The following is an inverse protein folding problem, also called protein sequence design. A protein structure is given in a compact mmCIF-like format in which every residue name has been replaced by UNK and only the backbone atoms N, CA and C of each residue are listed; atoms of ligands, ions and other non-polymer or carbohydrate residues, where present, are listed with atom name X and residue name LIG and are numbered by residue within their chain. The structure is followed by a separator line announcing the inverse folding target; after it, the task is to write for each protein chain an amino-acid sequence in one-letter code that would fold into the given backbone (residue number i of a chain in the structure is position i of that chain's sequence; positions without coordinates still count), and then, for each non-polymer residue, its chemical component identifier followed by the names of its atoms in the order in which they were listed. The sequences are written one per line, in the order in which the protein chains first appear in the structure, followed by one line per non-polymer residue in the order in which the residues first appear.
data_IF_560252196535
#
_entry.id   IF_560252196535
#
_cell.length_a   1.000
_cell.length_b   1.000
_cell.length_c   1.000
_cell.angle_alpha   90.00
_cell.angle_beta   90.00
_cell.angle_gamma   90.00
#
_symmetry.space_group_name_H-M   'P 1'
#
loop_
_entity.id
_entity.type
_entity.pdbx_description
1 polymer ?
#
# COMPACT_ATOMS: atom_id res chain seq x y z
N UNK A 1 -19.83 -31.64 -22.01
CA UNK A 1 -20.15 -30.02 -21.77
C UNK A 1 -18.94 -29.17 -21.81
N UNK A 2 -18.37 -28.85 -23.21
CA UNK A 2 -17.40 -28.05 -22.84
C UNK A 2 -17.22 -26.82 -22.53
N UNK A 3 -16.91 -26.03 -21.13
CA UNK A 3 -17.04 -24.88 -20.90
C UNK A 3 -16.88 -23.67 -21.41
N UNK A 4 -17.47 -22.73 -21.92
CA UNK A 4 -16.98 -21.51 -22.70
C UNK A 4 -15.99 -20.77 -22.14
N UNK A 5 -15.06 -20.90 -23.36
CA UNK A 5 -13.67 -19.33 -22.62
C UNK A 5 -14.21 -18.50 -21.89
N UNK A 6 -15.24 -17.85 -21.67
CA UNK A 6 -15.52 -17.10 -20.93
C UNK A 6 -15.66 -17.34 -19.62
N UNK A 7 -16.16 -18.83 -19.58
CA UNK A 7 -16.72 -19.28 -18.44
C UNK A 7 -15.17 -19.76 -17.51
N UNK A 8 -14.72 -20.41 -18.25
CA UNK A 8 -13.54 -20.26 -17.55
C UNK A 8 -12.42 -19.31 -17.22
N UNK A 9 -11.95 -17.92 -18.13
CA UNK A 9 -11.74 -16.85 -17.34
C UNK A 9 -12.50 -16.63 -15.93
N UNK A 10 -13.73 -16.33 -16.26
CA UNK A 10 -14.59 -15.71 -15.13
C UNK A 10 -14.34 -17.16 -13.80
N UNK A 11 -14.72 -17.81 -13.91
CA UNK A 11 -13.90 -19.15 -12.62
C UNK A 11 -12.28 -19.05 -12.70
N UNK A 12 -12.01 -19.13 -13.12
CA UNK A 12 -10.16 -19.67 -12.35
C UNK A 12 -9.70 -18.49 -12.91
N UNK A 13 -9.31 -17.41 -13.47
CA UNK A 13 -8.34 -16.47 -13.69
C UNK A 13 -8.08 -15.83 -12.17
N UNK A 14 -6.32 -15.99 -12.11
CA UNK A 14 -5.89 -15.89 -10.24
C UNK A 14 -5.84 -14.41 -10.91
N UNK A 15 -5.61 -13.48 -12.05
CA UNK A 15 -5.79 -12.14 -11.98
C UNK A 15 -6.73 -11.46 -11.77
N UNK A 16 -8.13 -11.83 -12.31
CA UNK A 16 -9.25 -11.39 -12.25
C UNK A 16 -9.28 -11.53 -10.64
N UNK A 17 -9.53 -12.98 -10.08
CA UNK A 17 -9.83 -13.21 -8.34
C UNK A 17 -8.54 -12.05 -7.61
N UNK A 18 -7.67 -11.99 -7.56
CA UNK A 18 -6.47 -11.39 -7.11
C UNK A 18 -7.06 -9.21 -7.31
N UNK A 19 -7.13 -9.21 -8.72
CA UNK A 19 -7.36 -7.45 -8.75
C UNK A 19 -8.55 -7.31 -7.98
N UNK A 20 -10.07 -8.28 -7.77
CA UNK A 20 -11.13 -8.21 -7.24
C UNK A 20 -10.81 -7.98 -5.89
N UNK A 21 -10.15 -9.14 -5.28
CA UNK A 21 -10.06 -8.97 -3.96
C UNK A 21 -9.08 -7.61 -3.45
N UNK A 22 -8.15 -7.48 -4.65
CA UNK A 22 -7.13 -6.02 -4.31
C UNK A 22 -7.83 -4.77 -4.43
N UNK A 23 -8.93 -4.92 -4.97
CA UNK A 23 -9.86 -3.13 -5.41
C UNK A 23 -10.89 -3.07 -3.78
N UNK A 24 -11.33 -4.62 -3.48
CA UNK A 24 -11.81 -4.59 -2.36
C UNK A 24 -11.74 -4.23 -0.89
N UNK A 25 -10.02 -4.51 -0.69
CA UNK A 25 -9.36 -4.11 0.16
C UNK A 25 -8.97 -2.87 0.20
N UNK A 26 -8.63 -2.35 -0.66
CA UNK A 26 -8.19 -1.13 -0.75
C UNK A 26 -9.24 0.12 -1.27
N UNK A 27 -10.47 -0.54 -1.57
CA UNK A 27 -12.15 0.44 -0.71
C UNK A 27 -12.27 0.34 0.42
N UNK A 28 -12.01 -0.58 1.50
CA UNK A 28 -12.12 -0.92 2.85
C UNK A 28 -11.14 -0.07 3.53
N UNK A 29 -10.05 -0.58 3.47
CA UNK A 29 -8.67 0.64 3.44
C UNK A 29 -9.27 1.80 3.78
N UNK A 30 -8.98 2.51 2.60
CA UNK A 30 -9.43 4.12 1.82
C UNK A 30 -10.56 4.96 2.58
N UNK A 31 -11.88 4.42 2.48
CA UNK A 31 -13.11 4.43 3.23
C UNK A 31 -13.19 4.98 4.87
N UNK A 32 -11.84 4.07 5.90
CA UNK A 32 -11.45 4.05 7.12
C UNK A 32 -10.53 5.05 7.06
N UNK A 33 -9.66 5.72 5.91
CA UNK A 33 -8.97 6.67 6.40
C UNK A 33 -9.31 8.09 5.04
N UNK A 34 -10.51 7.93 5.03
CA UNK A 34 -10.96 9.16 4.31
C UNK A 34 -10.76 10.50 5.20
N UNK A 35 -11.21 10.24 6.23
CA UNK A 35 -11.19 11.22 7.28
C UNK A 35 -9.64 12.32 7.88
N UNK A 36 -8.69 11.29 7.51
CA UNK A 36 -7.76 11.90 7.68
C UNK A 36 -6.75 12.29 6.21
N UNK A 37 -7.40 12.07 5.16
CA UNK A 37 -6.65 12.97 3.76
C UNK A 37 -5.90 12.20 3.50
N UNK A 38 -6.15 10.88 3.66
CA UNK A 38 -4.73 9.42 3.81
C UNK A 38 -5.38 8.61 2.82
N UNK A 39 -4.80 7.84 1.98
CA UNK A 39 -5.15 6.69 0.93
C UNK A 39 -4.11 5.36 2.11
N UNK A 40 -4.78 4.42 1.56
CA UNK A 40 -4.06 2.98 2.08
C UNK A 40 -2.81 3.06 1.20
N UNK A 41 -2.68 3.48 -0.17
CA UNK A 41 -1.16 3.18 -0.44
C UNK A 41 -0.42 4.67 0.15
N UNK A 42 -0.86 5.86 0.39
CA UNK A 42 -0.17 6.72 0.96
C UNK A 42 0.40 6.17 2.76
N UNK A 43 -0.31 5.70 2.87
CA UNK A 43 -0.01 5.05 4.46
C UNK A 43 0.95 4.16 4.43
N UNK A 44 0.95 3.21 3.23
CA UNK A 44 1.99 2.13 3.14
C UNK A 44 3.31 2.90 2.60
N UNK A 45 3.22 3.64 1.94
CA UNK A 45 4.60 4.47 1.66
C UNK A 45 5.28 5.17 2.99
N UNK A 46 4.29 5.91 4.08
CA UNK A 46 4.80 6.72 4.96
C UNK A 46 5.33 5.50 6.16
N UNK A 47 4.77 4.19 6.12
CA UNK A 47 5.12 2.72 6.88
C UNK A 47 6.63 2.22 6.42
N UNK A 48 6.18 2.28 5.12
CA UNK A 48 7.73 1.53 4.71
C UNK A 48 8.68 2.58 4.92
N UNK A 49 8.44 3.88 4.01
CA UNK A 49 9.73 4.37 4.37
C UNK A 49 9.87 5.00 6.06
N UNK A 50 8.89 4.78 7.35
CA UNK A 50 9.44 4.54 8.63
C UNK A 50 10.55 3.35 8.79
N UNK A 51 9.92 2.43 7.99
CA UNK A 51 10.81 0.85 8.67
C UNK A 51 11.95 1.15 8.69
N UNK A 52 12.33 1.59 6.67
CA UNK A 52 13.74 1.27 5.71
C UNK A 52 14.41 2.69 6.00
N UNK A 53 14.03 3.74 6.55
CA UNK A 53 14.48 5.16 6.80
C UNK A 53 14.89 6.05 5.60
N UNK A 54 15.72 6.80 5.46
CA UNK A 54 15.82 7.82 4.07
C UNK A 54 16.46 7.21 3.28
N UNK A 55 15.53 6.87 1.82
CA UNK A 55 15.56 5.81 0.68
C UNK A 55 15.10 6.68 -0.51
N UNK A 56 15.62 6.62 -1.66
CA UNK A 56 15.19 6.82 -2.80
C UNK A 56 13.60 6.83 -3.16
N UNK A 57 13.01 7.54 -3.80
CA UNK A 57 11.70 6.88 -4.56
C UNK A 57 11.69 5.96 -5.23
N UNK A 58 12.42 5.42 -5.96
CA UNK A 58 12.68 4.20 -6.76
C UNK A 58 13.19 3.33 -6.20
N UNK A 59 13.68 3.44 -4.64
CA UNK A 59 14.06 2.16 -3.91
C UNK A 59 12.45 2.37 -3.42
N UNK A 60 11.89 2.66 -2.99
CA UNK A 60 10.38 2.51 -2.21
C UNK A 60 9.26 2.44 -3.12
N UNK A 61 9.56 2.46 -4.79
CA UNK A 61 8.67 2.02 -5.44
C UNK A 61 9.47 0.64 -5.85
N UNK A 62 10.63 -0.16 -5.91
CA UNK A 62 10.71 -1.58 -5.62
C UNK A 62 10.46 -2.45 -4.58
N UNK A 63 10.10 -1.43 -3.33
CA UNK A 63 9.89 -2.60 -1.78
C UNK A 63 8.80 -2.48 -2.26
N UNK A 64 7.81 -1.75 -2.53
CA UNK A 64 6.53 -1.59 -3.02
C UNK A 64 5.69 -2.82 -4.18
N UNK A 65 6.53 -3.02 -5.46
CA UNK A 65 6.14 -3.15 -6.50
C UNK A 65 5.05 -2.18 -7.12
N UNK A 66 5.43 -0.95 -6.81
CA UNK A 66 4.93 0.19 -7.76
C UNK A 66 6.01 0.73 -8.78
N UNK A 67 4.96 1.30 -9.65
CA UNK A 67 5.83 2.11 -11.17
C UNK A 67 6.16 3.14 -10.27
N UNK A 68 7.01 3.97 -11.13
CA UNK A 68 7.19 5.77 -11.03
C UNK A 68 6.39 6.55 -11.25
N UNK A 69 5.33 6.29 -11.77
CA UNK A 69 4.28 7.01 -11.97
C UNK A 69 3.25 6.65 -10.48
N UNK A 70 3.01 6.12 -10.13
CA UNK A 70 1.91 5.17 -9.10
C UNK A 70 3.16 6.09 -7.49
N UNK A 71 4.09 5.91 -7.76
CA UNK A 71 4.79 6.40 -6.21
C UNK A 71 5.10 7.99 -6.40
N UNK A 72 5.22 8.53 -7.65
CA UNK A 72 5.05 9.92 -7.48
C UNK A 72 3.68 10.56 -7.74
N UNK A 73 2.94 10.14 -7.98
CA UNK A 73 1.35 10.06 -7.46
C UNK A 73 0.77 10.31 -6.27
N UNK A 74 1.14 9.22 -5.43
CA UNK A 74 1.35 9.18 -3.88
C UNK A 74 2.42 9.76 -2.53
N UNK A 75 3.53 10.12 -3.72
CA UNK A 75 4.25 10.75 -2.85
C UNK A 75 3.94 12.82 -2.83
N UNK A 76 3.63 13.25 -3.88
CA UNK A 76 3.49 13.88 -3.95
C UNK A 76 2.54 15.18 -3.10
N UNK A 77 1.58 14.92 -2.32
CA UNK A 77 0.73 15.09 -1.58
C UNK A 77 1.14 14.58 0.08
N UNK A 78 2.08 13.49 0.14
CA UNK A 78 2.78 13.90 1.45
C UNK A 78 4.08 14.61 1.89
N UNK A 79 4.61 14.55 0.36
CA UNK A 79 5.57 15.82 0.60
C UNK A 79 5.28 17.66 0.86
N UNK A 80 3.76 17.75 -0.10
CA UNK A 80 2.93 18.85 0.48
C UNK A 80 1.96 19.51 1.67
N UNK A 81 2.28 17.93 2.16
CA UNK A 81 1.57 18.32 3.86
C UNK A 81 2.63 17.95 4.88
N UNK A 82 3.92 18.19 4.32
CA UNK A 82 5.04 17.50 5.04
C UNK A 82 5.59 16.45 5.81
N UNK A 83 4.21 15.85 5.51
CA UNK A 83 4.49 14.01 6.16
C UNK A 83 6.03 13.32 5.52
N UNK A 84 6.28 13.69 5.12
CA UNK A 84 7.51 13.17 4.20
C UNK A 84 8.47 14.82 3.83
N UNK A 85 9.49 14.82 3.46
CA UNK A 85 10.69 15.09 3.39
C UNK A 85 11.70 15.08 2.69
N UNK A 86 12.07 15.73 1.42
CA UNK A 86 13.32 15.52 0.14
C UNK A 86 14.65 15.88 1.24
N UNK A 87 15.34 15.03 1.57
CA UNK A 87 17.13 14.95 1.98
C UNK A 87 17.88 15.47 0.89
N UNK A 88 17.67 14.87 -0.35
CA UNK A 88 18.54 15.23 -1.20
C UNK A 88 17.95 15.92 -2.53
N UNK A 89 18.21 16.42 -3.65
CA UNK A 89 17.60 16.78 -5.00
C UNK A 89 18.81 17.04 -5.86
N UNK A 90 18.82 16.32 -7.06
CA UNK A 90 20.27 16.85 -8.48
C UNK A 90 18.76 17.53 -9.54
N UNK A 91 19.46 18.00 -10.56
CA UNK A 91 18.83 18.21 -11.31
C UNK A 91 17.52 17.27 -12.39
N UNK A 92 17.60 16.03 -12.02
CA UNK A 92 16.77 14.99 -12.48
C UNK A 92 15.72 14.77 -10.94
N UNK A 93 15.63 15.79 -10.62
CA UNK A 93 14.21 15.23 -9.23
C UNK A 93 14.94 14.94 -7.73
N UNK A 94 14.14 14.64 -6.83
CA UNK A 94 14.50 13.98 -5.69
C UNK A 94 15.27 12.43 -5.78
N UNK A 95 16.41 12.83 -4.94
CA UNK A 95 16.92 11.31 -4.78
C UNK A 95 16.73 10.59 -3.57
N UNK A 96 16.41 11.47 -2.55
CA UNK A 96 16.26 10.73 -1.23
C UNK A 96 15.23 11.51 -0.70
N UNK A 97 14.70 10.67 0.03
CA UNK A 97 12.77 11.20 0.76
C UNK A 97 13.24 10.54 1.77
N UNK A 98 13.01 11.07 3.28
CA UNK A 98 12.41 10.48 4.46
C UNK A 98 11.39 11.04 5.12
N UNK A 99 10.82 9.79 6.24
CA UNK A 99 9.96 10.54 6.83
C UNK A 99 10.62 11.13 8.44
N UNK A 100 9.25 12.24 7.91
CA UNK A 100 9.21 13.64 8.97
C UNK A 100 8.67 13.22 10.31
N UNK A 101 8.77 13.88 11.31
CA UNK A 101 8.30 13.86 12.80
C UNK A 101 6.99 13.71 12.61
N UNK A 102 6.03 15.19 11.47
CA UNK A 102 5.05 14.79 11.24
C UNK A 102 4.25 13.68 10.90
N UNK A 103 4.95 13.15 9.71
CA UNK A 103 4.59 12.00 8.81
C UNK A 103 4.56 11.26 10.12
N UNK A 104 5.70 10.84 10.95
CA UNK A 104 5.36 10.12 12.09
C UNK A 104 3.82 10.17 13.42
N UNK A 105 3.94 11.28 13.27
CA UNK A 105 2.46 11.95 13.95
C UNK A 105 1.58 11.45 13.48
N UNK A 106 0.93 11.39 12.08
CA UNK A 106 0.09 11.22 11.01
C UNK A 106 -0.20 9.50 11.48
N UNK A 107 1.00 8.76 11.26
CA UNK A 107 1.01 7.51 11.11
C UNK A 107 0.17 6.97 12.68
N UNK A 108 0.38 7.28 13.55
CA UNK A 108 -0.08 7.50 15.00
C UNK A 108 -2.05 7.75 14.94
N UNK A 109 -1.82 8.83 14.07
CA UNK A 109 -3.06 9.52 14.26
C UNK A 109 -4.23 8.86 13.78
N UNK A 110 -3.30 7.59 12.57
CA UNK A 110 -4.24 6.94 11.37
C UNK A 110 -4.54 6.11 11.97
N UNK A 111 -3.79 4.92 13.02
CA UNK A 111 -3.58 3.84 13.06
C UNK A 111 -5.01 2.92 14.15
N UNK A 112 -5.78 4.20 15.09
CA UNK A 112 -7.20 3.60 15.06
C UNK A 112 -8.02 3.27 14.07
N UNK A 113 -7.96 3.98 12.81
CA UNK A 113 -8.99 3.93 11.81
C UNK A 113 -9.00 3.03 11.45
N UNK A 114 -7.22 2.83 10.42
CA UNK A 114 -6.34 1.82 10.25
C UNK A 114 -6.61 0.16 10.58
N UNK A 115 -6.64 -0.09 11.85
CA UNK A 115 -7.07 -1.07 12.93
C UNK A 115 -8.52 -1.65 12.93
N UNK A 116 -9.45 -0.38 12.75
CA UNK A 116 -11.09 -1.28 12.37
C UNK A 116 -11.16 -1.40 11.04
N UNK A 117 -10.35 -0.98 9.98
CA UNK A 117 -10.32 -1.41 8.44
C UNK A 117 -9.67 -2.91 8.53
N UNK A 118 -8.69 -3.34 9.52
CA UNK A 118 -7.98 -4.32 9.62
C UNK A 118 -8.72 -5.53 10.10
N UNK A 119 -9.53 -4.84 11.18
CA UNK A 119 -10.91 -6.06 12.07
C UNK A 119 -11.91 -6.43 10.69
N UNK A 120 -12.41 -5.14 9.83
CA UNK A 120 -13.37 -5.67 9.64
C UNK A 120 -12.91 -6.49 8.33
N UNK A 121 -11.72 -6.27 7.48
CA UNK A 121 -10.92 -7.17 6.69
C UNK A 121 -10.57 -8.21 7.37
N UNK A 122 -10.45 -8.77 8.31
CA UNK A 122 -10.45 -10.15 8.90
C UNK A 122 -11.31 -10.82 9.09
N UNK A 123 -12.82 -10.11 9.19
CA UNK A 123 -13.91 -10.56 9.66
C UNK A 123 -14.57 -11.02 8.39
N UNK A 124 -14.21 -10.22 6.97
CA UNK A 124 -14.47 -10.81 5.64
C UNK A 124 -13.60 -11.69 4.93
N UNK A 125 -12.40 -11.70 5.32
CA UNK A 125 -11.63 -12.86 4.86
C UNK A 125 -11.64 -14.71 5.74
N UNK A 126 -11.72 -14.06 7.05
CA UNK A 126 -11.82 -15.16 8.05
C UNK A 126 -10.14 -15.44 8.20
N UNK A 127 -9.96 -16.15 9.39
CA UNK A 127 -8.03 -16.29 9.66
C UNK A 127 -7.43 -17.13 8.59
N UNK A 128 -8.24 -17.81 7.64
CA UNK A 128 -7.82 -18.85 6.79
C UNK A 128 -7.69 -17.88 5.67
N UNK A 129 -8.53 -16.92 5.23
CA UNK A 129 -8.09 -15.86 4.17
C UNK A 129 -6.43 -14.55 4.67
N UNK A 130 -6.72 -14.31 5.86
CA UNK A 130 -6.23 -13.32 6.52
C UNK A 130 -4.56 -14.17 5.92
N UNK A 131 -4.56 -15.44 6.64
CA UNK A 131 -3.11 -16.12 6.35
C UNK A 131 -2.75 -16.38 4.85
N UNK A 132 -3.28 -16.64 4.32
CA UNK A 132 -3.17 -16.73 2.59
C UNK A 132 -3.11 -15.87 2.27
N UNK A 133 -3.47 -14.67 2.71
CA UNK A 133 -3.15 -13.47 2.17
C UNK A 133 -1.54 -13.04 2.13
N UNK A 134 -0.96 -13.76 3.39
CA UNK A 134 0.08 -12.65 3.85
C UNK A 134 0.96 -13.73 3.75
N UNK A 135 0.84 -14.80 3.66
CA UNK A 135 2.23 -15.88 2.88
C UNK A 135 2.28 -16.24 1.38
N UNK A 136 0.60 -15.54 0.95
CA UNK A 136 1.27 -15.69 -0.69
C UNK A 136 2.20 -14.32 -0.67
N UNK A 137 1.52 -12.90 -0.47
CA UNK A 137 2.17 -12.04 -0.63
C UNK A 137 3.55 -12.03 -0.19
N UNK A 138 4.17 -12.81 0.70
CA UNK A 138 4.99 -12.85 0.72
C UNK A 138 6.41 -13.90 0.22
N UNK A 139 5.87 -14.19 -0.33
CA UNK A 139 6.07 -15.40 -1.42
C UNK A 139 6.42 -14.61 -3.27
N UNK A 140 5.74 -14.04 -3.18
CA UNK A 140 5.66 -12.78 -4.25
C UNK A 140 6.05 -11.43 -4.04
N UNK A 141 6.23 -10.71 -3.79
CA UNK A 141 7.56 -9.60 -2.71
C UNK A 141 8.08 -9.56 -1.55
N UNK A 142 9.11 -8.96 -1.98
CA UNK A 142 10.18 -8.73 -0.29
C UNK A 142 9.22 -7.38 0.14
N UNK A 143 8.40 -7.58 0.86
CA UNK A 143 7.54 -7.08 2.04
C UNK A 143 9.41 -6.98 2.70
N UNK A 144 9.47 -5.78 3.46
CA UNK A 144 9.95 -5.38 4.39
C UNK A 144 9.52 -6.41 5.51
N UNK A 145 10.04 -7.47 6.02
CA UNK A 145 9.60 -8.44 6.96
C UNK A 145 10.06 -7.39 8.08
N UNK A 146 9.86 -8.30 9.86
CA UNK A 146 10.54 -7.24 10.87
C UNK A 146 12.09 -7.57 10.85
#
# INVERSE_FOLDING_TARGET
MSISPVEEIVADCVAFRTRLLGRAMTGLYDRALEGHDLSIAQLNLLATLGKVGPCSPARLGQLLMLDRSTVSRNLSPLLKQGWVAAVSSDAKGIREIELTSLGRKKIHAVVPAWRRAQHQAAALLGAQGVNAVKALASTVGDLPTD
#
